data_IF_947384257431
#
_entry.id   IF_947384257431
#
_cell.length_a   1.000
_cell.length_b   1.000
_cell.length_c   1.000
_cell.angle_alpha   90.00
_cell.angle_beta   90.00
_cell.angle_gamma   90.00
#
_symmetry.space_group_name_H-M   'P 1'
#
loop_
_entity.id
_entity.type
_entity.pdbx_description
1 polymer ?
#
# COMPACT_ATOMS: atom_id res chain seq x y z
N UNK A 1 5.74 -7.93 10.71
CA UNK A 1 6.13 -6.91 9.41
C UNK A 1 6.61 -6.18 9.88
N UNK A 2 8.03 -5.69 8.84
CA UNK A 2 8.49 -4.40 9.16
C UNK A 2 8.51 -3.64 7.85
N UNK A 3 8.21 -2.31 8.57
CA UNK A 3 7.71 -1.28 7.58
C UNK A 3 8.90 -0.37 6.87
N UNK A 4 8.58 -0.10 5.72
CA UNK A 4 9.52 0.46 5.00
C UNK A 4 8.99 1.75 4.06
N UNK A 5 8.78 3.05 4.88
CA UNK A 5 8.16 4.33 4.24
C UNK A 5 9.19 4.49 3.17
N UNK A 6 8.47 4.76 1.96
CA UNK A 6 9.62 5.59 1.08
C UNK A 6 9.16 6.62 1.01
N UNK A 7 10.52 7.28 -0.06
CA UNK A 7 10.03 8.95 -0.54
C UNK A 7 8.80 8.86 -0.84
N UNK A 8 8.22 10.73 -1.00
CA UNK A 8 6.83 10.85 -1.69
C UNK A 8 7.90 10.74 -3.12
N UNK A 9 6.49 10.54 -3.98
CA UNK A 9 7.26 9.95 -5.41
C UNK A 9 7.69 8.87 -6.02
N UNK A 10 8.07 7.84 -5.28
CA UNK A 10 9.33 6.80 -4.98
C UNK A 10 8.35 5.84 -5.22
N UNK A 11 8.57 4.64 -5.98
CA UNK A 11 8.00 3.78 -6.49
C UNK A 11 8.54 2.36 -5.67
N UNK A 12 7.41 1.54 -4.81
CA UNK A 12 7.52 0.22 -4.32
C UNK A 12 8.23 -0.81 -5.90
N UNK A 13 9.63 -1.78 -5.32
CA UNK A 13 9.90 -2.53 -6.29
C UNK A 13 8.59 -3.29 -6.67
N UNK A 14 8.35 -3.69 -7.49
CA UNK A 14 7.22 -4.63 -8.37
C UNK A 14 7.48 -5.65 -7.74
N UNK A 15 8.36 -6.41 -7.16
CA UNK A 15 7.79 -7.77 -6.87
C UNK A 15 7.90 -7.38 -4.75
N UNK A 16 7.58 -6.41 -4.52
CA UNK A 16 7.65 -6.19 -3.15
C UNK A 16 6.20 -6.00 -2.83
N UNK A 17 5.49 -6.04 -1.40
CA UNK A 17 4.80 -5.72 -0.53
C UNK A 17 4.31 -4.51 -0.64
N UNK A 18 3.47 -3.53 -1.18
CA UNK A 18 3.34 -2.39 -0.97
C UNK A 18 1.49 -2.46 -0.44
N UNK A 19 1.76 -0.83 0.22
CA UNK A 19 0.42 0.04 -0.12
C UNK A 19 0.95 1.27 -0.68
N UNK A 20 -0.27 1.79 -1.29
CA UNK A 20 0.41 3.00 -2.44
C UNK A 20 -0.85 4.48 -1.61
N UNK A 21 -0.48 5.32 -1.39
CA UNK A 21 -1.58 5.89 -1.00
C UNK A 21 -1.36 7.11 -1.50
N UNK A 22 -2.50 7.79 -2.44
CA UNK A 22 -2.61 8.89 -3.06
C UNK A 22 -3.49 10.01 -2.50
N UNK A 23 -2.47 11.29 -2.71
CA UNK A 23 -3.40 12.23 -2.53
C UNK A 23 -4.08 12.68 -3.74
N UNK A 24 -5.92 13.17 -3.57
CA UNK A 24 -6.56 13.62 -4.37
C UNK A 24 -6.75 15.48 -4.30
N UNK A 25 -7.26 15.91 -5.79
CA UNK A 25 -7.18 17.28 -5.51
C UNK A 25 -8.16 17.71 -4.48
N UNK A 26 -9.27 16.99 -3.92
CA UNK A 26 -9.59 17.38 -2.82
C UNK A 26 -9.39 17.25 -1.16
N UNK A 27 -7.72 17.09 -1.00
CA UNK A 27 -7.06 16.82 -0.43
C UNK A 27 -7.31 15.29 0.68
N UNK A 28 -8.24 14.98 0.25
CA UNK A 28 -8.40 13.65 0.45
C UNK A 28 -7.62 12.07 0.33
N UNK A 29 -7.00 11.15 0.73
CA UNK A 29 -6.04 10.16 0.30
C UNK A 29 -7.03 8.91 -0.10
N UNK A 30 -6.46 8.24 -0.95
CA UNK A 30 -7.00 7.01 -1.84
C UNK A 30 -5.98 6.27 -1.21
N UNK A 31 -6.41 4.79 -0.91
CA UNK A 31 -5.16 3.75 -0.45
C UNK A 31 -5.54 2.44 -1.77
N UNK A 32 -4.34 2.35 -2.04
CA UNK A 32 -4.41 1.05 -2.88
C UNK A 32 -3.46 -0.29 -2.04
N UNK A 33 -3.64 -1.24 -2.66
CA UNK A 33 -1.72 -2.10 -2.02
C UNK A 33 -1.90 -3.38 -2.60
N UNK A 34 -1.00 -4.20 -3.00
CA UNK A 34 -0.19 -5.37 -3.25
C UNK A 34 0.44 -6.31 -2.35
N UNK A 35 -0.03 -7.33 -1.88
CA UNK A 35 0.79 -8.30 -0.94
C UNK A 35 0.69 -9.64 -1.49
N UNK A 36 1.36 -10.22 -1.52
CA UNK A 36 1.82 -11.67 -1.46
C UNK A 36 1.48 -12.34 -0.10
N UNK A 37 0.21 -13.04 0.06
CA UNK A 37 -0.28 -13.85 1.06
C UNK A 37 0.56 -15.00 1.41
N UNK A 38 1.79 -14.94 2.26
CA UNK A 38 2.32 -15.89 2.73
C UNK A 38 1.30 -16.87 4.11
N UNK A 39 0.45 -16.68 4.45
CA UNK A 39 -0.08 -17.09 5.86
C UNK A 39 -1.44 -18.37 4.74
N UNK A 40 -1.53 -19.23 4.84
CA UNK A 40 -1.85 -20.39 4.44
C UNK A 40 -0.78 -21.80 4.53
N UNK A 41 -1.96 -22.50 4.56
CA UNK A 41 -1.41 -24.03 3.99
C UNK A 41 -1.32 -24.31 2.73
N UNK A 42 -1.37 -23.48 1.51
CA UNK A 42 -1.57 -23.76 0.38
C UNK A 42 0.33 -23.10 -0.03
N UNK A 43 0.45 -24.30 -1.33
CA UNK A 43 1.50 -24.50 -1.66
C UNK A 43 2.14 -23.13 -2.96
N UNK A 44 1.03 -22.68 -3.14
CA UNK A 44 0.95 -20.90 -4.15
C UNK A 44 1.02 -20.21 -3.58
N UNK A 45 2.20 -18.95 -3.89
CA UNK A 45 2.13 -17.89 -3.57
C UNK A 45 0.86 -17.19 -3.76
N UNK A 46 -0.41 -16.42 -3.12
CA UNK A 46 -1.70 -15.81 -3.98
C UNK A 46 -1.11 -14.48 -3.45
N UNK A 47 -1.46 -13.63 -4.86
CA UNK A 47 -1.36 -12.06 -4.49
C UNK A 47 -2.66 -11.35 -4.53
N UNK A 48 -2.81 -10.59 -2.70
CA UNK A 48 -4.03 -9.93 -2.56
C UNK A 48 -3.93 -8.85 -3.07
N UNK A 49 -4.92 -8.18 -3.70
CA UNK A 49 -5.00 -6.87 -3.93
C UNK A 49 -6.03 -6.26 -3.33
N UNK A 50 -5.41 -4.64 -2.58
CA UNK A 50 -6.58 -3.75 -2.40
C UNK A 50 -6.52 -2.95 -3.15
N UNK A 51 -8.04 -3.02 -3.70
CA UNK A 51 -8.56 -1.63 -4.57
C UNK A 51 -9.12 -1.01 -4.37
N UNK A 52 -8.73 0.38 -4.08
CA UNK A 52 -9.59 1.72 -3.64
C UNK A 52 -10.43 1.63 -3.29
N UNK A 53 -10.98 1.68 -1.88
CA UNK A 53 -11.91 1.95 -1.31
C UNK A 53 -12.54 3.51 -1.06
N UNK A 54 -13.54 3.95 -0.29
CA UNK A 54 -14.04 5.30 0.16
C UNK A 54 -12.30 5.88 0.53
N UNK A 55 -12.21 6.94 0.08
CA UNK A 55 -11.10 8.33 0.43
C UNK A 55 -11.52 8.97 1.62
N UNK A 56 -10.12 8.51 2.43
CA UNK A 56 -9.78 8.74 3.95
C UNK A 56 -9.58 10.61 4.02
N UNK A 57 -9.72 10.74 5.43
CA UNK A 57 -9.92 12.33 5.54
C UNK A 57 -8.20 12.78 5.82
N UNK A 58 -7.16 11.94 6.09
CA UNK A 58 -5.70 12.11 6.37
C UNK A 58 -4.84 11.04 5.80
N UNK A 59 -3.86 11.04 5.34
CA UNK A 59 -2.96 10.25 5.51
C UNK A 59 -2.87 9.18 6.49
N UNK A 60 -2.72 9.52 7.42
CA UNK A 60 -2.51 8.43 8.98
C UNK A 60 -3.85 7.77 9.12
N UNK A 61 -4.98 8.05 8.45
CA UNK A 61 -6.06 6.98 8.52
C UNK A 61 -5.64 6.04 7.08
N UNK A 62 -5.55 6.43 6.20
CA UNK A 62 -4.94 5.64 5.09
C UNK A 62 -3.74 4.25 5.29
N UNK A 63 -2.77 5.05 5.93
CA UNK A 63 -2.06 4.32 6.17
C UNK A 63 -2.26 3.48 7.48
N UNK A 64 -2.59 3.60 8.19
CA UNK A 64 -3.11 2.80 9.38
C UNK A 64 -4.02 1.93 9.03
N UNK A 65 -4.87 2.16 7.87
CA UNK A 65 -6.00 1.20 7.40
C UNK A 65 -4.82 0.26 6.43
N UNK A 66 -3.99 0.84 5.77
CA UNK A 66 -3.44 -0.15 4.99
C UNK A 66 -2.50 -0.77 5.59
N UNK A 67 -1.81 -0.82 6.49
CA UNK A 67 -0.54 -1.10 7.26
C UNK A 67 -1.83 -2.45 8.42
N UNK A 68 -3.35 -2.19 8.84
CA UNK A 68 -3.98 -3.47 9.28
C UNK A 68 -3.99 -4.50 8.05
N UNK A 69 -4.35 -3.96 7.06
CA UNK A 69 -4.79 -4.70 6.13
C UNK A 69 -3.42 -5.82 5.53
N UNK A 70 -2.37 -5.17 5.35
CA UNK A 70 -1.22 -5.97 4.93
C UNK A 70 -0.85 -6.92 6.19
N UNK A 71 -1.02 -6.30 7.62
CA UNK A 71 -0.87 -7.52 8.76
C UNK A 71 -1.80 -8.58 8.52
N UNK A 72 -2.69 -8.47 8.37
CA UNK A 72 -4.12 -9.66 8.06
C UNK A 72 -3.38 -10.62 7.00
N UNK A 73 -2.79 -9.97 5.97
CA UNK A 73 -2.21 -11.18 4.97
C UNK A 73 -0.53 -11.46 5.21
N UNK A 74 -0.04 -10.93 6.54
CA UNK A 74 1.01 -11.73 7.11
C UNK A 74 2.28 -11.31 5.96
N UNK A 75 2.34 -9.74 5.33
CA UNK A 75 3.42 -9.27 4.85
C UNK A 75 4.96 -9.40 5.93
N UNK A 76 5.39 -10.24 5.18
CA UNK A 76 6.76 -9.82 5.98
C UNK A 76 8.03 -8.81 6.20
N UNK A 77 7.69 -7.59 4.86
CA UNK A 77 7.95 -6.69 4.45
C UNK A 77 7.16 -5.67 3.68
N UNK A 78 6.61 -4.70 4.17
CA UNK A 78 5.53 -4.14 3.26
C UNK A 78 6.25 -2.05 3.14
N UNK A 79 6.25 -2.05 1.94
CA UNK A 79 6.91 -1.29 1.49
C UNK A 79 5.69 0.62 1.64
N UNK A 80 6.02 1.46 1.85
CA UNK A 80 4.30 2.63 1.78
C UNK A 80 5.00 3.47 1.13
N UNK A 81 4.08 3.30 0.35
CA UNK A 81 4.32 4.81 -1.14
C UNK A 81 3.77 5.64 -1.07
N UNK A 82 3.90 6.60 -1.28
CA UNK A 82 2.58 7.77 -1.10
C UNK A 82 3.38 9.31 -2.77
N UNK A 83 1.98 9.27 -3.06
CA UNK A 83 2.18 10.47 -3.79
C UNK A 83 2.78 11.84 -3.63
N UNK A 84 3.49 12.16 -4.85
CA UNK A 84 4.33 14.24 -4.23
C UNK A 84 3.25 15.14 -4.36
N UNK A 85 2.19 15.36 -3.06
CA UNK A 85 1.27 15.76 -3.07
C UNK A 85 0.31 15.24 -4.00
N UNK A 86 -0.90 15.84 -4.75
CA UNK A 86 -1.55 15.33 -5.86
C UNK A 86 -1.15 14.84 -7.00
N UNK A 87 0.14 14.54 -7.29
CA UNK A 87 0.89 14.03 -8.57
C UNK A 87 0.64 12.58 -8.44
N UNK A 88 0.52 11.96 -9.70
CA UNK A 88 -0.08 10.58 -9.57
C UNK A 88 0.95 9.66 -9.03
N UNK A 89 0.58 9.14 -8.80
CA UNK A 89 1.23 7.75 -7.60
C UNK A 89 2.37 6.89 -8.92
N UNK A 90 3.57 7.19 -8.60
CA UNK A 90 4.76 6.30 -10.11
C UNK A 90 4.52 5.18 -10.12
N UNK A 91 4.52 4.53 -11.38
CA UNK A 91 4.30 3.33 -11.67
C UNK A 91 5.64 2.36 -10.99
N UNK A 92 4.75 1.18 -11.01
CA UNK A 92 5.88 0.02 -9.69
C UNK A 92 7.23 -0.36 -11.04
N UNK A 93 8.15 -0.39 -10.05
CA UNK A 93 9.59 -0.88 -11.43
C UNK A 93 10.10 -1.68 -11.29
#
# INVERSE_FOLDING_TARGET
>A
MEIKKLPAGEPAPSNADCIRIQELDSGQFRLAGSVLVRCGDGEEAESVSLVGGDPYGSYDDAEAAGLAWAGEHCAEVLHVCRSEGTAPLPDVI
#
